data_IF_615958165464
#
_entry.id   IF_615958165464
#
_cell.length_a   1.000
_cell.length_b   1.000
_cell.length_c   1.000
_cell.angle_alpha   90.00
_cell.angle_beta   90.00
_cell.angle_gamma   90.00
#
_symmetry.space_group_name_H-M   'P 1'
#
loop_
_entity.id
_entity.type
_entity.pdbx_description
1 polymer ?
#
# COMPACT_ATOMS: atom_id res chain seq x y z
N UNK A 1 34.09 -41.34 -18.28
CA UNK A 1 32.68 -41.63 -17.99
C UNK A 1 31.89 -42.19 -16.67
N UNK A 2 31.08 -41.23 -15.76
CA UNK A 2 30.81 -42.68 -14.68
C UNK A 2 29.41 -42.76 -15.32
N UNK A 3 28.42 -43.46 -13.95
CA UNK A 3 27.19 -44.17 -14.12
C UNK A 3 26.27 -43.55 -14.41
N UNK A 4 26.05 -42.02 -13.95
CA UNK A 4 24.66 -41.23 -14.34
C UNK A 4 25.64 -40.55 -15.56
N UNK A 5 26.37 -39.92 -15.52
CA UNK A 5 26.56 -39.35 -17.21
C UNK A 5 26.53 -40.39 -18.37
N UNK A 6 26.43 -41.56 -18.09
CA UNK A 6 26.45 -42.82 -19.08
C UNK A 6 24.82 -42.87 -19.26
N UNK A 7 24.08 -43.10 -18.15
CA UNK A 7 22.56 -42.53 -17.95
C UNK A 7 21.73 -41.57 -18.83
N UNK A 8 22.55 -40.36 -18.55
CA UNK A 8 22.16 -39.06 -19.53
C UNK A 8 22.33 -39.24 -20.46
N UNK A 9 23.29 -39.58 -21.18
CA UNK A 9 23.91 -39.85 -22.00
C UNK A 9 22.81 -40.49 -23.02
N UNK A 10 22.74 -41.80 -22.43
CA UNK A 10 21.55 -42.80 -23.08
C UNK A 10 20.06 -41.85 -23.47
N UNK A 11 19.43 -41.14 -21.96
CA UNK A 11 18.32 -40.71 -22.04
C UNK A 11 18.22 -39.57 -23.07
N UNK A 12 19.24 -38.40 -23.07
CA UNK A 12 19.60 -37.47 -24.36
C UNK A 12 19.83 -38.24 -25.68
N UNK A 13 20.15 -38.98 -25.80
CA UNK A 13 19.42 -40.41 -27.16
C UNK A 13 18.55 -40.89 -27.31
N UNK A 14 17.83 -40.66 -26.62
CA UNK A 14 16.05 -41.33 -26.54
C UNK A 14 16.42 -42.29 -26.66
N UNK A 15 16.82 -42.92 -25.63
CA UNK A 15 16.84 -44.22 -25.74
C UNK A 15 15.68 -44.71 -24.10
N UNK A 16 15.04 -45.61 -24.16
CA UNK A 16 14.05 -45.87 -23.16
C UNK A 16 14.74 -46.59 -22.06
N UNK A 17 14.41 -46.32 -21.00
CA UNK A 17 15.13 -46.32 -19.34
C UNK A 17 15.43 -47.39 -18.92
N UNK A 18 14.24 -48.23 -19.35
CA UNK A 18 14.89 -49.64 -19.20
C UNK A 18 16.45 -50.55 -20.02
N UNK A 19 16.20 -49.44 -21.10
CA UNK A 19 17.23 -50.34 -21.67
C UNK A 19 18.47 -49.30 -21.34
N UNK A 20 18.71 -48.24 -20.98
CA UNK A 20 19.18 -47.03 -20.51
C UNK A 20 19.63 -47.90 -18.98
N UNK A 21 19.09 -48.26 -18.48
CA UNK A 21 19.81 -48.92 -17.17
C UNK A 21 20.67 -50.64 -17.06
N UNK A 22 19.52 -51.01 -18.13
CA UNK A 22 20.61 -52.63 -18.87
C UNK A 22 21.98 -51.98 -19.17
N UNK A 23 22.46 -51.10 -20.33
CA UNK A 23 23.02 -50.75 -20.64
C UNK A 23 24.46 -50.26 -20.17
N UNK A 24 23.72 -49.39 -18.52
CA UNK A 24 24.65 -48.95 -18.15
C UNK A 24 25.23 -50.04 -17.10
N UNK A 25 24.65 -50.79 -16.23
CA UNK A 25 25.05 -52.22 -15.63
C UNK A 25 26.14 -52.57 -16.64
N UNK A 26 25.38 -53.03 -17.86
CA UNK A 26 26.38 -53.96 -18.90
C UNK A 26 27.66 -53.58 -19.19
N UNK A 27 28.35 -51.62 -19.06
CA UNK A 27 29.29 -50.87 -19.81
C UNK A 27 29.96 -50.97 -18.22
N UNK A 28 28.93 -51.15 -17.15
CA UNK A 28 30.03 -51.25 -15.52
C UNK A 28 30.59 -52.36 -15.52
N UNK A 29 30.09 -53.61 -15.76
CA UNK A 29 30.76 -55.13 -15.93
C UNK A 29 31.93 -54.99 -17.10
N UNK A 30 31.77 -54.27 -17.80
CA UNK A 30 32.73 -54.35 -19.17
C UNK A 30 33.67 -53.40 -19.05
N UNK A 31 33.65 -52.33 -17.91
CA UNK A 31 34.55 -51.51 -17.48
C UNK A 31 34.85 -50.35 -18.11
N UNK A 32 33.99 -50.39 -19.14
CA UNK A 32 33.75 -49.11 -19.61
C UNK A 32 33.33 -47.89 -19.40
N UNK A 33 32.52 -47.88 -18.00
CA UNK A 33 32.17 -46.96 -17.32
C UNK A 33 32.15 -47.22 -15.73
N UNK A 34 32.56 -45.91 -14.97
CA UNK A 34 33.50 -46.34 -13.72
C UNK A 34 31.84 -45.92 -12.64
N UNK A 35 31.93 -46.57 -11.71
CA UNK A 35 30.69 -46.10 -10.54
C UNK A 35 31.32 -45.73 -9.70
N UNK A 36 30.70 -43.66 -9.78
CA UNK A 36 31.74 -43.33 -8.17
C UNK A 36 30.60 -42.57 -6.99
N UNK A 37 31.04 -43.96 -6.47
CA UNK A 37 30.16 -43.95 -4.83
C UNK A 37 30.75 -42.89 -4.16
N UNK A 38 29.38 -42.09 -3.62
CA UNK A 38 29.27 -41.15 -2.48
C UNK A 38 29.82 -39.88 -2.47
N UNK A 39 29.21 -38.86 -2.45
CA UNK A 39 29.74 -37.89 -1.43
C UNK A 39 30.68 -36.85 -2.33
N UNK A 40 30.40 -36.40 -3.70
CA UNK A 40 30.71 -35.80 -4.48
C UNK A 40 29.19 -34.95 -5.30
N UNK A 41 29.41 -33.23 -5.09
CA UNK A 41 28.71 -33.28 -6.30
C UNK A 41 28.07 -33.65 -7.79
N UNK A 42 27.06 -34.40 -7.76
CA UNK A 42 26.70 -35.67 -8.86
C UNK A 42 26.96 -34.27 -10.12
N UNK A 43 27.87 -34.23 -10.77
CA UNK A 43 28.34 -33.52 -12.10
C UNK A 43 27.25 -34.34 -13.31
N UNK A 44 26.15 -34.05 -13.41
CA UNK A 44 25.16 -34.19 -14.58
C UNK A 44 25.25 -33.62 -15.52
N UNK A 45 26.45 -33.89 -16.13
CA UNK A 45 26.82 -33.31 -17.30
C UNK A 45 27.99 -34.28 -18.06
N UNK A 46 27.82 -34.52 -19.43
CA UNK A 46 28.65 -35.20 -20.17
C UNK A 46 29.67 -34.97 -20.76
N UNK A 47 30.81 -34.29 -20.95
CA UNK A 47 31.80 -34.20 -22.10
C UNK A 47 32.52 -35.67 -22.30
N UNK A 48 32.01 -35.43 -24.14
CA UNK A 48 32.93 -36.86 -24.56
C UNK A 48 33.97 -36.05 -25.64
N UNK A 49 34.93 -36.30 -25.30
CA UNK A 49 36.35 -35.43 -25.51
C UNK A 49 36.29 -36.17 -27.25
N UNK A 50 36.01 -37.23 -28.15
CA UNK A 50 36.01 -37.64 -29.23
C UNK A 50 34.57 -37.80 -29.64
N UNK A 51 34.23 -37.75 -31.18
CA UNK A 51 33.27 -37.77 -31.64
C UNK A 51 32.94 -39.11 -32.00
N UNK A 52 34.20 -39.94 -32.27
CA UNK A 52 34.24 -41.08 -32.58
C UNK A 52 33.81 -42.20 -31.49
N UNK A 53 34.11 -41.79 -30.34
CA UNK A 53 33.84 -42.50 -29.11
C UNK A 53 32.28 -42.17 -29.11
N UNK A 54 31.71 -41.42 -29.26
CA UNK A 54 30.36 -41.09 -29.20
C UNK A 54 29.11 -42.00 -30.01
N UNK A 55 29.48 -42.34 -31.19
CA UNK A 55 29.28 -43.26 -32.18
C UNK A 55 29.62 -44.55 -31.64
N UNK A 56 30.32 -44.92 -31.44
CA UNK A 56 30.95 -46.53 -30.42
C UNK A 56 29.69 -46.25 -29.26
N UNK A 57 29.41 -45.71 -28.60
CA UNK A 57 28.55 -45.77 -27.32
C UNK A 57 27.27 -45.81 -27.98
N UNK A 58 26.82 -45.12 -28.63
CA UNK A 58 25.70 -45.07 -29.59
C UNK A 58 25.25 -46.83 -30.22
N UNK A 59 26.61 -47.01 -30.91
CA UNK A 59 26.10 -48.17 -31.69
C UNK A 59 26.16 -49.18 -30.58
N UNK A 60 26.70 -49.47 -29.32
CA UNK A 60 27.08 -50.15 -28.36
C UNK A 60 25.33 -50.42 -27.52
N UNK A 61 25.22 -49.28 -27.66
CA UNK A 61 23.48 -48.88 -27.18
C UNK A 61 22.33 -49.65 -27.70
N UNK A 62 22.60 -50.11 -29.24
CA UNK A 62 21.65 -50.46 -30.09
C UNK A 62 21.26 -49.18 -30.76
N UNK A 63 21.49 -47.85 -30.85
CA UNK A 63 20.76 -47.16 -31.97
C UNK A 63 21.53 -47.38 -33.11
N UNK A 64 20.48 -46.77 -34.21
CA UNK A 64 20.52 -47.21 -35.20
C UNK A 64 21.31 -46.15 -35.91
N UNK A 65 21.99 -46.24 -36.80
CA UNK A 65 22.98 -44.85 -37.46
C UNK A 65 22.47 -43.63 -37.63
N UNK A 66 21.11 -43.59 -38.19
CA UNK A 66 20.58 -42.10 -38.65
C UNK A 66 20.48 -41.55 -37.40
N UNK A 67 19.59 -42.37 -36.43
CA UNK A 67 19.45 -41.30 -34.84
C UNK A 67 20.77 -40.91 -34.28
N UNK A 68 21.89 -41.72 -34.40
CA UNK A 68 23.10 -41.51 -33.65
C UNK A 68 23.75 -40.62 -34.10
N UNK A 69 23.67 -40.25 -35.75
CA UNK A 69 23.91 -39.22 -36.68
C UNK A 69 23.18 -37.51 -36.51
N UNK A 70 22.25 -38.03 -36.02
CA UNK A 70 21.19 -36.66 -35.80
C UNK A 70 21.51 -36.35 -34.53
N UNK A 71 21.59 -36.96 -33.35
CA UNK A 71 22.15 -36.73 -32.06
C UNK A 71 23.70 -36.28 -31.79
N UNK A 72 24.10 -37.33 -32.47
CA UNK A 72 25.78 -36.63 -32.68
C UNK A 72 26.37 -35.42 -33.30
N UNK A 73 24.93 -34.78 -33.95
CA UNK A 73 25.22 -33.68 -34.57
C UNK A 73 24.25 -32.60 -33.99
N UNK A 74 23.66 -32.89 -33.12
CA UNK A 74 22.67 -32.18 -31.98
C UNK A 74 23.82 -31.83 -30.87
N UNK A 75 24.74 -32.56 -30.21
CA UNK A 75 25.27 -32.49 -29.25
C UNK A 75 26.65 -31.63 -29.91
N UNK A 76 26.76 -31.87 -31.21
CA UNK A 76 27.89 -30.57 -31.17
C UNK A 76 27.77 -29.62 -31.32
N UNK A 77 26.30 -29.03 -31.98
CA UNK A 77 25.83 -27.75 -32.28
C UNK A 77 25.96 -26.94 -30.54
N UNK A 78 25.00 -28.08 -29.46
CA UNK A 78 25.14 -27.63 -28.22
C UNK A 78 26.59 -28.07 -27.42
N UNK A 79 27.42 -27.92 -28.07
CA UNK A 79 28.90 -27.77 -27.29
C UNK A 79 28.88 -29.35 -26.30
N UNK A 80 28.24 -30.47 -26.43
CA UNK A 80 28.40 -31.06 -25.42
C UNK A 80 29.37 -32.54 -26.22
N UNK A 81 30.06 -32.61 -26.81
CA UNK A 81 31.01 -32.91 -27.65
C UNK A 81 32.11 -32.11 -28.19
N UNK A 82 33.42 -32.27 -27.94
CA UNK A 82 34.20 -31.90 -28.71
C UNK A 82 35.35 -32.41 -29.93
N UNK A 83 34.57 -31.58 -30.94
CA UNK A 83 35.79 -32.56 -32.19
C UNK A 83 37.21 -32.64 -32.19
N UNK A 84 37.70 -34.19 -31.40
CA UNK A 84 38.98 -33.94 -31.48
C UNK A 84 39.62 -34.94 -32.25
N UNK A 85 39.04 -35.48 -33.38
CA UNK A 85 39.35 -36.27 -34.66
C UNK A 85 40.58 -36.06 -35.20
N UNK A 86 41.58 -37.04 -34.64
CA UNK A 86 43.12 -36.85 -35.61
C UNK A 86 42.80 -38.46 -36.41
N UNK A 87 41.73 -39.24 -36.90
CA UNK A 87 41.39 -40.24 -37.33
C UNK A 87 40.86 -39.85 -38.71
N UNK A 88 41.37 -40.76 -40.07
CA UNK A 88 41.02 -40.61 -41.50
C UNK A 88 39.44 -39.80 -41.41
N UNK A 89 39.68 -39.04 -42.72
CA UNK A 89 38.61 -38.50 -42.61
C UNK A 89 37.07 -39.21 -44.05
N UNK A 90 36.69 -40.11 -43.57
CA UNK A 90 35.20 -40.64 -44.38
C UNK A 90 34.27 -40.42 -44.23
N UNK A 91 33.78 -39.72 -43.27
CA UNK A 91 32.34 -39.17 -42.79
C UNK A 91 31.78 -37.79 -44.02
N UNK A 92 31.03 -38.04 -44.74
CA UNK A 92 30.03 -37.00 -45.38
C UNK A 92 29.13 -35.93 -44.51
N UNK A 93 29.51 -35.57 -43.28
CA UNK A 93 28.97 -34.92 -42.21
C UNK A 93 29.74 -33.27 -42.11
N UNK A 94 29.78 -32.82 -43.29
CA UNK A 94 30.14 -31.38 -43.41
C UNK A 94 28.52 -30.63 -43.81
N UNK A 95 28.26 -30.09 -42.37
CA UNK A 95 27.34 -29.04 -42.60
C UNK A 95 27.79 -28.23 -43.42
N UNK A 96 27.10 -27.73 -44.17
CA UNK A 96 27.30 -26.31 -45.42
C UNK A 96 27.00 -25.34 -44.37
N UNK A 97 27.39 -24.92 -43.84
CA UNK A 97 26.98 -23.74 -42.56
C UNK A 97 27.45 -22.34 -43.12
N UNK A 98 27.69 -22.24 -44.48
CA UNK A 98 28.05 -20.94 -45.19
C UNK A 98 26.69 -20.54 -45.84
N UNK A 99 26.01 -21.15 -46.06
CA UNK A 99 24.89 -20.92 -47.04
C UNK A 99 23.44 -20.87 -46.05
N UNK A 100 23.50 -21.24 -44.69
CA UNK A 100 22.45 -20.84 -43.78
C UNK A 100 22.86 -19.57 -42.92
N UNK A 101 23.87 -19.80 -42.70
CA UNK A 101 24.37 -18.57 -42.26
C UNK A 101 24.28 -16.98 -42.96
N UNK A 102 24.51 -16.56 -44.27
CA UNK A 102 24.06 -15.87 -44.91
C UNK A 102 22.66 -15.49 -44.99
N UNK A 103 22.03 -16.35 -45.28
CA UNK A 103 20.52 -15.91 -45.23
C UNK A 103 19.80 -15.51 -43.82
N UNK A 104 20.10 -16.44 -42.68
CA UNK A 104 19.91 -15.95 -41.29
C UNK A 104 20.12 -14.08 -41.34
N UNK A 105 21.42 -13.72 -41.38
CA UNK A 105 22.28 -12.82 -40.79
C UNK A 105 20.93 -11.63 -41.95
N UNK A 106 20.72 -11.79 -42.62
CA UNK A 106 20.17 -10.75 -43.77
C UNK A 106 18.81 -9.93 -43.18
N UNK A 107 18.08 -11.31 -42.72
CA UNK A 107 16.72 -11.75 -42.31
C UNK A 107 16.69 -11.34 -40.68
N UNK A 108 17.55 -11.49 -39.98
CA UNK A 108 17.91 -11.22 -38.46
C UNK A 108 18.63 -9.71 -38.56
N UNK A 109 18.90 -9.01 -39.28
CA UNK A 109 19.27 -7.50 -39.35
C UNK A 109 18.41 -6.67 -39.96
N UNK A 110 17.50 -6.98 -40.71
CA UNK A 110 16.24 -6.23 -41.23
C UNK A 110 15.35 -6.51 -39.99
N UNK A 111 15.20 -7.53 -39.22
CA UNK A 111 14.21 -7.14 -38.42
C UNK A 111 14.86 -6.60 -36.87
N UNK A 112 15.84 -6.54 -36.58
CA UNK A 112 16.53 -5.49 -35.47
C UNK A 112 16.27 -4.31 -36.26
N UNK A 113 15.99 -3.82 -37.17
CA UNK A 113 15.96 -2.52 -37.29
C UNK A 113 14.58 -2.23 -37.21
N UNK A 114 13.45 -2.73 -37.51
CA UNK A 114 12.36 -2.70 -37.59
C UNK A 114 11.74 -2.46 -35.82
N UNK A 115 12.84 -3.59 -34.85
CA UNK A 115 12.36 -3.58 -33.59
C UNK A 115 13.10 -1.93 -33.23
N UNK A 116 14.56 -2.07 -33.66
CA UNK A 116 14.87 -0.70 -33.14
C UNK A 116 14.02 0.70 -33.58
N UNK A 117 13.24 0.78 -34.83
CA UNK A 117 12.96 1.88 -35.21
C UNK A 117 11.34 1.50 -34.24
N UNK A 118 10.27 0.75 -34.01
CA UNK A 118 9.56 0.35 -32.94
C UNK A 118 9.90 1.37 -31.48
N UNK A 119 10.89 0.84 -31.01
CA UNK A 119 11.37 0.99 -29.45
C UNK A 119 11.97 2.68 -29.84
N UNK A 120 12.36 3.03 -30.89
CA UNK A 120 12.58 4.63 -30.96
C UNK A 120 11.22 5.56 -30.81
N UNK A 121 10.33 4.68 -31.86
CA UNK A 121 8.53 5.15 -31.60
C UNK A 121 8.27 5.43 -30.61
N UNK A 122 8.20 4.37 -29.43
CA UNK A 122 8.03 4.31 -27.89
C UNK A 122 8.22 5.05 -27.39
N UNK A 123 9.82 5.38 -27.51
CA UNK A 123 10.44 6.22 -26.49
C UNK A 123 10.23 7.67 -26.82
N UNK A 124 10.01 8.62 -28.03
CA UNK A 124 9.73 9.73 -28.31
C UNK A 124 8.24 9.77 -27.73
N UNK A 125 7.11 8.62 -28.08
CA UNK A 125 5.69 8.98 -27.35
C UNK A 125 5.75 8.56 -25.88
N UNK A 126 6.71 8.36 -25.46
CA UNK A 126 7.00 8.49 -23.68
C UNK A 126 7.62 9.41 -23.11
N UNK A 127 8.30 10.22 -24.43
CA UNK A 127 8.73 11.50 -24.12
C UNK A 127 7.97 12.53 -24.10
N UNK A 128 6.90 12.87 -24.63
CA UNK A 128 6.06 13.60 -24.76
C UNK A 128 5.06 13.17 -23.75
N UNK A 129 4.87 12.08 -23.46
CA UNK A 129 3.64 12.26 -22.00
C UNK A 129 3.90 12.40 -21.31
N UNK A 130 5.67 12.29 -20.37
CA UNK A 130 6.49 12.83 -19.36
C UNK A 130 6.57 14.13 -19.99
N UNK A 131 6.73 15.11 -20.50
CA UNK A 131 6.65 16.71 -21.23
C UNK A 131 5.20 17.02 -20.55
N UNK A 132 4.15 16.38 -21.07
CA UNK A 132 2.77 16.60 -20.57
C UNK A 132 2.51 16.12 -18.90
N UNK A 133 3.14 15.28 -17.93
CA UNK A 133 2.79 15.48 -16.52
C UNK A 133 4.03 16.22 -16.27
N UNK A 134 5.18 17.06 -16.56
CA UNK A 134 6.08 17.40 -15.98
C UNK A 134 4.92 19.50 -16.19
N UNK A 135 4.27 19.67 -17.25
CA UNK A 135 3.40 20.75 -17.36
C UNK A 135 2.80 20.62 -16.03
N UNK A 136 1.73 19.61 -16.00
CA UNK A 136 1.03 19.01 -15.60
C UNK A 136 1.47 19.19 -13.83
N UNK A 137 2.21 18.74 -13.56
CA UNK A 137 2.95 18.69 -12.38
C UNK A 137 3.48 20.35 -11.34
N UNK A 138 4.17 21.32 -12.74
CA UNK A 138 4.39 22.59 -12.41
C UNK A 138 3.25 23.47 -11.89
N UNK A 139 2.20 23.49 -13.28
CA UNK A 139 0.82 24.25 -13.01
C UNK A 139 0.14 23.69 -11.74
N UNK A 140 0.36 22.58 -11.12
CA UNK A 140 -0.40 21.85 -9.75
C UNK A 140 0.50 22.34 -8.81
N UNK A 141 1.97 22.92 -8.96
CA UNK A 141 2.93 23.09 -7.99
C UNK A 141 2.56 24.55 -7.82
N UNK A 142 2.11 25.43 -8.64
CA UNK A 142 2.26 26.97 -9.02
C UNK A 142 0.95 27.26 -7.99
N UNK A 143 -0.51 26.56 -8.40
CA UNK A 143 -1.89 26.23 -7.93
C UNK A 143 -1.50 26.20 -6.59
N UNK A 144 -0.67 25.58 -5.90
CA UNK A 144 -0.71 24.54 -4.32
C UNK A 144 -0.03 26.15 -3.75
N UNK A 145 1.34 26.66 -4.29
CA UNK A 145 1.66 27.94 -3.45
C UNK A 145 0.82 29.06 -3.68
N UNK A 146 -0.17 29.14 -4.75
CA UNK A 146 -0.94 30.19 -4.52
C UNK A 146 -1.92 30.28 -3.26
N UNK A 147 -2.48 28.77 -3.22
CA UNK A 147 -3.60 28.55 -1.86
C UNK A 147 -3.00 28.86 -0.84
N UNK A 148 -1.57 28.33 -1.13
CA UNK A 148 -1.08 27.88 0.63
C UNK A 148 -0.77 29.71 0.96
N UNK A 149 -0.59 30.41 0.37
CA UNK A 149 -0.06 31.92 0.54
C UNK A 149 -1.32 32.86 0.56
N UNK A 150 -2.60 32.54 0.10
CA UNK A 150 -3.60 32.84 -0.01
C UNK A 150 -4.07 32.77 1.82
N UNK A 151 -3.90 31.35 1.84
CA UNK A 151 -4.59 30.56 3.71
C UNK A 151 -4.24 31.23 4.54
N UNK A 152 -2.03 31.43 4.14
CA UNK A 152 -1.70 32.23 5.53
C UNK A 152 -1.97 33.55 5.53
N UNK A 153 -2.16 34.02 4.44
CA UNK A 153 -2.93 35.44 4.74
C UNK A 153 -4.39 35.87 5.51
N UNK A 154 -5.26 34.85 5.51
CA UNK A 154 -5.80 34.40 6.18
C UNK A 154 -6.22 34.36 6.92
N UNK A 155 -5.35 33.53 7.31
CA UNK A 155 -4.70 33.08 9.07
C UNK A 155 -4.64 34.05 9.78
N UNK A 156 -3.75 35.39 9.29
CA UNK A 156 -3.52 36.42 9.98
C UNK A 156 -4.36 37.36 10.35
N UNK A 157 -5.34 37.86 9.00
CA UNK A 157 -6.41 38.11 9.22
C UNK A 157 -7.32 37.66 10.18
N UNK A 158 -7.86 36.15 10.55
CA UNK A 158 -8.55 35.40 11.73
C UNK A 158 -7.89 36.03 13.26
N UNK A 159 -6.62 35.41 12.92
CA UNK A 159 -5.77 35.83 14.26
C UNK A 159 -5.80 37.59 14.90
N UNK A 160 -6.05 38.28 14.14
CA UNK A 160 -6.14 39.54 13.96
C UNK A 160 -7.49 40.17 14.79
N UNK A 161 -8.59 39.27 14.07
CA UNK A 161 -10.52 39.55 14.86
C UNK A 161 -10.41 39.35 16.18
N UNK A 162 -9.54 37.81 15.98
CA UNK A 162 -9.91 37.14 17.09
C UNK A 162 -9.00 38.30 18.44
N UNK A 163 -7.73 38.61 18.03
CA UNK A 163 -6.88 39.49 19.05
C UNK A 163 -8.26 41.04 19.86
N UNK A 164 -8.74 41.34 18.43
CA UNK A 164 -9.85 42.44 18.43
C UNK A 164 -10.75 42.07 19.68
N UNK A 165 -11.35 40.92 19.01
CA UNK A 165 -12.70 40.70 19.89
C UNK A 165 -12.49 40.46 21.50
N UNK A 166 -11.27 39.71 22.32
CA UNK A 166 -10.68 39.39 22.95
C UNK A 166 -10.48 40.34 23.68
N UNK A 167 -10.02 41.24 22.91
CA UNK A 167 -10.22 42.87 23.89
C UNK A 167 -11.41 43.60 24.02
N UNK A 168 -12.01 43.51 23.15
CA UNK A 168 -13.33 44.25 23.08
C UNK A 168 -14.13 43.54 24.36
N UNK A 169 -14.34 41.77 24.71
CA UNK A 169 -14.85 41.61 25.66
C UNK A 169 -14.05 41.41 26.80
N UNK A 170 -12.76 41.98 26.75
CA UNK A 170 -11.80 42.29 28.23
C UNK A 170 -13.03 44.01 28.62
N UNK A 171 -13.19 44.66 27.44
CA UNK A 171 -13.62 46.28 28.00
C UNK A 171 -14.98 45.79 28.40
N UNK A 172 -15.46 45.20 27.55
CA UNK A 172 -17.16 44.94 28.09
C UNK A 172 -17.41 44.40 29.32
N UNK A 173 -16.43 43.37 29.84
CA UNK A 173 -16.10 42.89 31.26
C UNK A 173 -16.10 43.97 31.99
N UNK A 174 -15.21 44.83 31.74
CA UNK A 174 -14.68 45.76 32.88
C UNK A 174 -15.46 46.99 32.74
N UNK A 175 -16.27 46.99 31.95
CA UNK A 175 -17.42 48.19 32.26
C UNK A 175 -18.72 47.42 32.81
N UNK A 176 -18.86 46.49 32.61
CA UNK A 176 -20.04 45.53 33.30
C UNK A 176 -19.89 45.25 34.60
N UNK A 177 -18.72 45.17 35.10
CA UNK A 177 -18.47 45.37 36.45
C UNK A 177 -18.61 46.39 36.90
N UNK A 178 -17.97 47.51 36.32
CA UNK A 178 -18.02 49.16 37.30
C UNK A 178 -19.76 49.35 37.15
N UNK A 179 -20.14 48.98 35.86
CA UNK A 179 -21.79 48.69 36.32
C UNK A 179 -22.39 48.59 37.09
N UNK A 180 -21.88 47.04 37.61
CA UNK A 180 -22.60 46.27 38.72
C UNK A 180 -22.05 46.82 40.32
N UNK A 181 -20.80 47.54 40.25
CA UNK A 181 -20.28 48.56 41.66
C UNK A 181 -21.19 49.72 41.37
N UNK A 182 -21.59 50.26 40.70
CA UNK A 182 -22.49 51.52 40.60
C UNK A 182 -23.55 51.28 40.65
N UNK A 183 -24.69 49.93 40.49
CA UNK A 183 -25.32 49.55 40.76
C UNK A 183 -25.63 49.06 42.47
N UNK A 184 -24.25 48.42 42.83
CA UNK A 184 -24.56 47.80 44.12
C UNK A 184 -24.58 49.29 45.19
N UNK A 185 -23.53 49.98 44.97
CA UNK A 185 -23.61 51.45 45.57
C UNK A 185 -24.58 52.20 45.65
N UNK A 186 -25.88 52.76 44.31
CA UNK A 186 -27.07 53.04 44.64
C UNK A 186 -28.14 52.05 44.95
N UNK A 187 -28.20 50.79 44.83
CA UNK A 187 -28.88 49.71 46.16
C UNK A 187 -28.39 50.28 47.66
N UNK A 188 -27.22 50.42 48.15
CA UNK A 188 -26.98 50.81 48.91
C UNK A 188 -27.05 52.05 49.44
N UNK A 189 -26.90 53.31 48.92
CA UNK A 189 -27.70 54.39 49.33
C UNK A 189 -29.09 54.30 49.41
N UNK A 190 -29.81 53.83 48.84
CA UNK A 190 -31.23 52.98 48.84
C UNK A 190 -31.78 52.74 49.62
N UNK A 191 -31.15 51.65 50.29
CA UNK A 191 -30.95 50.59 51.73
C UNK A 191 -31.15 51.30 52.68
N UNK A 192 -29.93 52.48 53.09
CA UNK A 192 -29.78 53.53 53.84
C UNK A 192 -31.40 54.22 54.27
N UNK A 193 -32.14 54.52 52.82
CA UNK A 193 -33.28 55.25 53.24
C UNK A 193 -34.60 54.70 53.18
N UNK A 194 -34.38 53.01 53.61
CA UNK A 194 -35.61 52.25 54.05
C UNK A 194 -34.82 51.07 54.66
N UNK A 195 -34.56 51.22 56.12
CA UNK A 195 -34.45 50.10 57.02
C UNK A 195 -35.97 49.24 56.63
N UNK A 196 -36.03 48.12 55.63
CA UNK A 196 -36.70 46.91 55.76
C UNK A 196 -35.49 46.01 56.13
N UNK A 197 -35.44 45.17 56.63
CA UNK A 197 -35.49 43.72 57.19
C UNK A 197 -36.35 42.63 56.26
N UNK A 198 -35.73 42.48 55.04
CA UNK A 198 -36.58 40.65 54.24
C UNK A 198 -35.64 39.68 54.19
N UNK A 199 -35.33 39.29 55.40
CA UNK A 199 -35.02 37.71 55.37
C UNK A 199 -36.14 36.64 55.46
N UNK A 200 -36.93 36.61 54.18
CA UNK A 200 -38.02 35.88 53.58
C UNK A 200 -37.43 35.64 52.48
N UNK A 201 -36.88 34.52 52.18
CA UNK A 201 -36.51 33.55 50.97
C UNK A 201 -38.25 32.79 50.98
N UNK A 202 -38.63 33.86 50.07
CA UNK A 202 -39.68 33.31 49.18
C UNK A 202 -39.64 32.06 47.90
N UNK A 203 -39.87 31.01 48.43
CA UNK A 203 -39.46 29.94 47.71
C UNK A 203 -40.30 30.30 46.40
N UNK A 204 -40.10 31.46 45.66
CA UNK A 204 -41.24 31.25 44.47
C UNK A 204 -40.24 30.84 43.26
N UNK A 205 -41.48 29.74 42.78
CA UNK A 205 -40.45 28.84 42.08
C UNK A 205 -40.39 29.63 40.00
N UNK A 206 -41.45 30.59 40.48
CA UNK A 206 -42.07 31.52 38.95
C UNK A 206 -40.51 32.33 39.07
N UNK A 207 -40.11 32.92 39.91
CA UNK A 207 -39.18 33.60 40.57
C UNK A 207 -37.72 33.12 39.66
N UNK A 208 -37.65 32.04 40.35
CA UNK A 208 -36.18 31.51 40.07
C UNK A 208 -36.29 31.06 38.57
N UNK A 209 -37.78 30.65 37.99
CA UNK A 209 -37.57 30.31 36.65
C UNK A 209 -38.32 31.57 34.97
N UNK A 210 -37.61 32.68 36.19
CA UNK A 210 -37.52 33.93 35.50
C UNK A 210 -39.37 34.12 34.78
N UNK A 211 -40.76 33.29 35.31
CA UNK A 211 -42.03 33.61 35.21
C UNK A 211 -42.63 34.83 35.62
N UNK A 212 -43.08 35.36 35.55
CA UNK A 212 -44.32 35.95 35.91
C UNK A 212 -44.73 35.25 36.97
N UNK A 213 -44.63 36.22 38.22
CA UNK A 213 -45.64 35.62 39.77
C UNK A 213 -46.85 34.81 39.60
N UNK A 214 -47.58 35.12 38.38
CA UNK A 214 -48.99 34.62 38.51
C UNK A 214 -48.73 33.27 37.45
N UNK A 215 -47.70 33.05 36.92
CA UNK A 215 -47.52 32.00 36.44
C UNK A 215 -48.05 29.95 36.74
N UNK A 216 -49.00 29.77 35.97
CA UNK A 216 -49.54 28.45 36.49
C UNK A 216 -48.52 27.61 36.56
N UNK A 217 -49.13 26.53 37.41
CA UNK A 217 -48.04 24.95 37.45
C UNK A 217 -47.85 24.50 36.21
N UNK A 218 -48.96 24.61 35.28
CA UNK A 218 -48.99 24.05 33.70
C UNK A 218 -47.31 25.07 32.86
N UNK A 219 -47.77 25.59 33.29
CA UNK A 219 -46.50 26.66 32.68
C UNK A 219 -44.60 26.37 33.15
N UNK A 220 -45.03 26.54 34.53
CA UNK A 220 -43.50 25.77 35.31
C UNK A 220 -43.37 24.56 34.84
N UNK A 221 -44.35 23.35 34.84
CA UNK A 221 -43.82 22.07 34.36
C UNK A 221 -43.46 22.40 32.82
N UNK A 222 -43.51 23.04 32.06
CA UNK A 222 -43.51 23.13 30.82
C UNK A 222 -41.97 23.19 30.34
N UNK A 223 -41.73 24.37 31.29
CA UNK A 223 -40.36 25.06 31.77
C UNK A 223 -39.14 24.42 32.21
N UNK A 224 -39.70 23.63 33.68
CA UNK A 224 -38.50 22.74 34.00
C UNK A 224 -38.60 21.78 33.04
N UNK A 225 -39.26 21.17 32.41
CA UNK A 225 -38.73 20.14 31.64
C UNK A 225 -37.81 20.70 30.10
N UNK A 226 -38.36 21.39 29.88
CA UNK A 226 -37.18 22.04 28.87
C UNK A 226 -35.81 22.78 29.15
N UNK A 227 -35.84 23.18 30.54
CA UNK A 227 -34.75 23.34 30.94
C UNK A 227 -33.48 21.99 31.37
N UNK A 228 -34.64 21.10 32.11
CA UNK A 228 -34.26 19.73 31.74
C UNK A 228 -33.56 18.40 30.81
N UNK A 229 -34.74 18.85 29.87
CA UNK A 229 -33.99 18.63 28.28
C UNK A 229 -32.54 19.49 27.37
N UNK A 230 -32.49 20.48 28.02
CA UNK A 230 -31.71 21.36 27.35
C UNK A 230 -30.14 20.73 28.46
N UNK A 231 -30.20 20.66 29.06
CA UNK A 231 -29.29 20.76 30.61
C UNK A 231 -28.89 19.17 30.43
N UNK A 232 -29.41 18.07 30.03
CA UNK A 232 -29.06 16.83 30.06
C UNK A 232 -27.99 16.35 29.66
N UNK A 233 -26.91 15.15 30.21
CA UNK A 233 -25.73 15.18 29.69
C UNK A 233 -25.82 14.64 28.34
N UNK A 234 -26.65 13.29 27.90
CA UNK A 234 -26.91 12.99 26.72
C UNK A 234 -26.79 13.88 25.54
N UNK A 235 -27.08 15.40 26.01
CA UNK A 235 -27.72 16.47 24.96
C UNK A 235 -26.57 17.37 24.51
N UNK A 236 -25.08 17.11 25.23
CA UNK A 236 -23.91 17.75 25.58
C UNK A 236 -23.94 18.94 26.91
N UNK A 237 -25.14 18.77 27.85
CA UNK A 237 -25.67 19.41 28.70
C UNK A 237 -24.54 18.97 29.70
N UNK A 238 -24.34 20.60 31.11
CA UNK A 238 -23.66 20.16 32.05
C UNK A 238 -24.58 19.32 33.09
N UNK A 239 -23.96 18.36 33.43
CA UNK A 239 -24.25 17.24 34.51
C UNK A 239 -24.35 17.82 35.80
N UNK A 240 -23.54 18.95 36.49
CA UNK A 240 -24.12 19.68 37.68
C UNK A 240 -25.11 20.54 37.90
N UNK A 241 -25.63 21.05 36.60
CA UNK A 241 -26.86 21.70 36.59
C UNK A 241 -28.02 21.20 36.16
N UNK A 242 -27.94 19.93 35.35
CA UNK A 242 -29.00 18.87 35.06
C UNK A 242 -29.36 18.32 36.59
N UNK A 243 -28.63 18.25 37.51
CA UNK A 243 -28.82 17.60 38.90
C UNK A 243 -29.20 18.50 39.71
N UNK A 244 -29.07 20.07 39.59
CA UNK A 244 -29.20 21.24 40.31
C UNK A 244 -31.31 21.25 40.55
N UNK A 245 -30.94 21.25 38.73
CA UNK A 245 -32.64 22.15 38.36
C UNK A 245 -33.55 20.68 38.25
N UNK A 246 -33.23 19.11 38.27
CA UNK A 246 -34.14 17.85 38.73
C UNK A 246 -34.05 17.94 40.02
N UNK A 247 -33.52 18.75 41.06
CA UNK A 247 -33.45 18.50 42.71
C UNK A 247 -34.75 19.23 42.67
N UNK A 248 -34.44 20.53 42.10
CA UNK A 248 -35.27 21.89 42.14
C UNK A 248 -36.97 21.88 41.74
N UNK A 249 -37.11 20.19 40.34
CA UNK A 249 -37.96 19.87 39.59
C UNK A 249 -38.62 19.22 41.03
N UNK A 250 -38.21 18.16 41.06
CA UNK A 250 -38.52 17.32 42.13
C UNK A 250 -39.17 17.59 44.03
N UNK A 251 -38.68 19.09 44.11
CA UNK A 251 -39.12 19.53 45.28
C UNK A 251 -40.41 20.42 44.58
N UNK A 252 -40.49 21.03 43.44
CA UNK A 252 -41.55 21.86 42.71
C UNK A 252 -42.72 20.57 43.35
N UNK A 253 -42.45 19.69 42.12
CA UNK A 253 -43.54 18.59 42.15
C UNK A 253 -44.39 17.91 43.36
N UNK A 254 -43.01 17.53 44.41
CA UNK A 254 -43.33 17.48 45.68
C UNK A 254 -44.67 18.48 46.38
N UNK A 255 -44.36 19.66 46.27
CA UNK A 255 -45.33 20.87 46.50
C UNK A 255 -46.34 21.00 45.94
N UNK A 256 -46.73 20.58 45.04
CA UNK A 256 -47.99 20.92 43.87
C UNK A 256 -48.49 19.16 43.87
N UNK A 257 -48.16 17.83 44.40
CA UNK A 257 -48.19 17.05 45.09
C UNK A 257 -49.33 16.78 46.53
N UNK A 258 -48.72 17.41 47.51
CA UNK A 258 -49.07 17.49 49.02
C UNK A 258 -49.91 19.12 48.71
N UNK A 259 -50.41 19.45 47.79
CA UNK A 259 -51.54 20.68 48.15
C UNK A 259 -52.62 20.07 47.34
#
# INVERSE_FOLDING_TARGET
>A
MNTDQAFDLLKDAGVIESISIQTVRRWLREGKVKYEGGNKNRNTGYIIDDTDQAFELLKDAGITESISIQTVSRWLREGKIKYEGNGNRNTGYIIDDTASMLSKNDRIDQNKDEIIHRLKLKIQAQDKHIEGIEELHETSKKILIQQRDMFKKEVVLLKNEKSKLQNETKDLLKENIELRNELIKVKENKRDSYNFDSNNQSNDYSEKLGLAKMASNKELLAEYKGLLKITHPDHDGNSKVFHYIKTDYDNFRKFIKGK
#
